data_IF_714907405636
#
_entry.id   IF_714907405636
#
_cell.length_a   1.000
_cell.length_b   1.000
_cell.length_c   1.000
_cell.angle_alpha   90.00
_cell.angle_beta   90.00
_cell.angle_gamma   90.00
#
_symmetry.space_group_name_H-M   'P 1'
#
loop_
_entity.id
_entity.type
_entity.pdbx_description
1 polymer ?
#
# COMPACT_ATOMS: atom_id res chain seq x y z
N UNK A 1 90.45 31.96 -116.60
CA UNK A 1 91.56 31.49 -115.76
C UNK A 1 91.27 31.74 -114.11
N UNK A 2 90.92 30.46 -113.72
CA UNK A 2 91.94 29.76 -112.68
C UNK A 2 91.33 30.52 -111.47
N UNK A 3 91.11 29.20 -110.44
CA UNK A 3 91.16 28.36 -110.01
C UNK A 3 90.23 27.46 -108.61
N UNK A 4 89.61 26.38 -109.00
CA UNK A 4 89.22 25.49 -108.10
C UNK A 4 90.66 25.38 -107.18
N UNK A 5 90.20 25.56 -105.74
CA UNK A 5 90.25 23.85 -105.53
C UNK A 5 88.74 23.29 -104.35
N UNK A 6 89.36 21.86 -104.41
CA UNK A 6 88.11 21.41 -103.10
C UNK A 6 88.61 21.53 -102.00
N UNK A 7 87.66 21.25 -101.01
CA UNK A 7 87.88 21.00 -99.70
C UNK A 7 86.33 20.29 -98.99
N UNK A 8 86.19 18.95 -99.39
CA UNK A 8 85.10 17.62 -98.41
C UNK A 8 85.53 17.67 -97.09
N UNK A 9 84.74 18.12 -96.54
CA UNK A 9 84.64 18.19 -95.09
C UNK A 9 83.44 17.13 -94.52
N UNK A 10 83.62 15.80 -94.14
CA UNK A 10 82.72 14.64 -93.75
C UNK A 10 82.04 15.74 -92.51
N UNK A 11 80.66 14.94 -92.44
CA UNK A 11 79.54 15.43 -91.74
C UNK A 11 80.44 15.20 -89.86
N UNK A 12 79.30 15.48 -88.61
CA UNK A 12 78.73 14.42 -88.00
C UNK A 12 77.43 14.72 -88.00
N UNK A 13 76.25 13.72 -88.58
CA UNK A 13 75.37 14.23 -87.95
C UNK A 13 74.46 13.87 -86.80
N UNK A 14 74.19 15.02 -86.08
CA UNK A 14 74.01 15.62 -84.41
C UNK A 14 72.27 14.52 -84.92
N UNK A 15 72.17 13.67 -84.01
CA UNK A 15 70.92 12.89 -84.00
C UNK A 15 70.90 13.41 -82.61
N UNK A 16 69.48 14.60 -82.78
CA UNK A 16 68.80 15.30 -81.87
C UNK A 16 68.24 14.10 -80.77
N UNK A 17 68.69 14.15 -80.06
CA UNK A 17 68.11 12.60 -79.05
C UNK A 17 66.35 12.90 -78.62
N UNK A 18 66.09 12.31 -78.68
CA UNK A 18 64.47 12.31 -78.54
C UNK A 18 64.24 12.08 -77.25
N UNK A 19 63.91 13.18 -76.49
CA UNK A 19 63.81 13.05 -74.89
C UNK A 19 62.23 12.67 -75.20
N UNK A 20 61.77 11.50 -74.22
CA UNK A 20 60.65 10.90 -74.29
C UNK A 20 59.80 12.04 -73.31
N UNK A 21 58.64 12.52 -73.31
CA UNK A 21 58.36 13.54 -72.27
C UNK A 21 57.60 12.37 -71.51
N UNK A 22 58.18 12.44 -70.03
CA UNK A 22 57.20 11.58 -69.46
C UNK A 22 56.41 12.11 -69.03
N UNK A 23 55.33 11.56 -69.63
CA UNK A 23 53.08 12.14 -69.04
C UNK A 23 53.19 11.17 -67.72
N UNK A 24 53.60 11.83 -66.82
CA UNK A 24 53.25 12.04 -65.55
C UNK A 24 51.79 11.50 -65.11
N UNK A 25 51.35 9.99 -64.62
CA UNK A 25 50.08 10.04 -64.38
C UNK A 25 49.29 10.95 -63.55
N UNK A 26 48.23 11.49 -64.28
CA UNK A 26 47.69 12.54 -63.05
C UNK A 26 47.22 12.11 -61.98
N UNK A 27 47.44 12.06 -60.58
CA UNK A 27 46.89 11.63 -59.77
C UNK A 27 45.94 10.92 -59.67
N UNK A 28 45.88 10.04 -59.03
CA UNK A 28 44.24 9.33 -58.97
C UNK A 28 43.49 10.23 -58.26
N UNK A 29 42.10 10.35 -58.43
CA UNK A 29 41.45 11.07 -58.04
C UNK A 29 41.33 10.13 -56.49
N UNK A 30 41.92 11.23 -55.66
CA UNK A 30 41.44 10.68 -53.87
C UNK A 30 40.48 10.49 -53.60
N UNK A 31 39.75 8.86 -53.57
CA UNK A 31 38.84 8.49 -53.12
C UNK A 31 37.93 9.39 -52.10
N UNK A 32 37.46 10.07 -52.36
CA UNK A 32 36.44 11.78 -51.70
C UNK A 32 35.80 10.52 -50.73
N UNK A 33 36.36 10.86 -49.66
CA UNK A 33 35.33 10.11 -47.96
C UNK A 33 33.93 10.22 -48.11
N UNK A 34 33.30 9.33 -48.56
CA UNK A 34 31.78 9.62 -48.78
C UNK A 34 31.30 9.80 -47.90
N UNK A 35 30.78 10.64 -47.83
CA UNK A 35 29.81 11.29 -46.23
C UNK A 35 28.47 10.77 -45.95
N UNK A 36 28.38 9.58 -46.88
CA UNK A 36 27.07 9.14 -46.99
C UNK A 36 27.41 8.27 -46.10
N UNK A 37 28.90 7.16 -45.36
CA UNK A 37 29.02 6.32 -44.47
C UNK A 37 28.66 6.85 -43.13
N UNK A 38 29.30 8.67 -42.50
CA UNK A 38 29.19 9.19 -41.50
C UNK A 38 27.51 9.32 -41.67
N UNK A 39 26.74 9.42 -42.38
CA UNK A 39 25.34 9.74 -42.33
C UNK A 39 24.55 8.41 -42.06
N UNK A 40 25.30 7.28 -42.45
CA UNK A 40 24.43 5.74 -42.03
C UNK A 40 25.08 5.50 -40.76
N UNK A 41 26.40 5.98 -39.86
CA UNK A 41 26.55 5.24 -38.59
C UNK A 41 25.72 6.18 -37.62
N UNK A 42 25.78 7.72 -38.15
CA UNK A 42 24.71 8.63 -37.27
C UNK A 42 23.04 7.71 -36.88
N UNK A 43 22.62 7.32 -37.96
CA UNK A 43 21.63 7.24 -38.28
C UNK A 43 20.81 5.92 -37.53
N UNK A 44 22.30 4.84 -37.81
CA UNK A 44 22.03 3.50 -36.98
C UNK A 44 22.60 3.55 -35.76
N UNK A 45 22.88 4.41 -35.40
CA UNK A 45 23.37 4.93 -34.25
C UNK A 45 22.45 5.73 -32.93
N UNK A 46 21.57 6.81 -33.64
CA UNK A 46 20.53 7.04 -33.19
C UNK A 46 19.32 6.13 -33.01
N UNK A 47 18.93 5.06 -34.15
CA UNK A 47 18.00 4.23 -33.92
C UNK A 47 18.38 3.29 -32.61
N UNK A 48 19.89 2.85 -32.40
CA UNK A 48 20.05 2.07 -31.21
C UNK A 48 19.92 2.47 -29.87
N UNK A 49 20.32 3.95 -29.97
CA UNK A 49 20.15 5.11 -28.56
C UNK A 49 18.93 4.91 -28.21
N UNK A 50 17.89 4.89 -29.69
CA UNK A 50 16.21 5.06 -29.15
C UNK A 50 15.64 3.96 -28.72
N UNK A 51 16.33 2.89 -29.53
CA UNK A 51 15.76 1.69 -28.79
C UNK A 51 16.07 1.38 -27.10
N UNK A 52 17.58 1.69 -26.57
CA UNK A 52 18.07 1.33 -25.64
C UNK A 52 17.13 2.54 -24.82
N UNK A 53 17.12 3.39 -24.68
CA UNK A 53 16.15 4.63 -24.23
C UNK A 53 15.11 3.98 -23.98
N UNK A 54 13.80 3.45 -25.15
CA UNK A 54 12.56 2.56 -24.76
C UNK A 54 12.77 1.72 -23.78
N UNK A 55 13.83 0.27 -23.97
CA UNK A 55 14.00 -0.56 -23.31
C UNK A 55 14.59 -0.31 -21.19
N UNK A 56 15.17 0.95 -21.34
CA UNK A 56 15.44 1.62 -19.62
C UNK A 56 14.03 2.11 -19.74
N UNK A 57 13.22 2.90 -19.98
CA UNK A 57 12.33 3.34 -19.63
C UNK A 57 11.19 2.68 -19.57
N UNK A 58 11.12 1.21 -19.88
CA UNK A 58 10.14 0.06 -19.88
C UNK A 58 10.66 -0.55 -18.66
N UNK A 59 12.08 -0.57 -18.37
CA UNK A 59 12.67 -1.51 -17.06
C UNK A 59 11.91 0.05 -15.85
N UNK A 60 12.48 0.81 -15.77
CA UNK A 60 11.88 1.81 -14.93
C UNK A 60 10.69 2.02 -14.66
N UNK A 61 9.75 1.72 -15.54
CA UNK A 61 8.04 2.07 -15.24
C UNK A 61 7.53 0.95 -14.63
N UNK A 62 8.40 -0.53 -15.14
CA UNK A 62 8.28 -1.85 -14.48
C UNK A 62 8.72 -2.14 -12.86
N UNK A 63 10.03 -1.37 -12.75
CA UNK A 63 10.06 -0.89 -11.09
C UNK A 63 9.51 -0.44 -10.79
N UNK A 64 9.07 0.91 -11.39
CA UNK A 64 7.78 1.85 -10.09
C UNK A 64 6.45 1.21 -10.11
N UNK A 65 6.35 0.32 -10.92
CA UNK A 65 4.70 -0.30 -10.92
C UNK A 65 5.12 -1.18 -9.60
N UNK A 66 6.10 -1.79 -9.42
CA UNK A 66 5.84 -2.56 -7.76
C UNK A 66 5.68 -2.09 -6.61
N UNK A 67 6.67 -0.43 -7.29
CA UNK A 67 6.87 0.19 -5.66
C UNK A 67 4.90 1.02 -5.54
N UNK A 68 4.65 1.22 -6.33
CA UNK A 68 3.11 1.79 -6.35
C UNK A 68 2.26 0.46 -5.56
N UNK A 69 2.08 -0.78 -6.14
CA UNK A 69 1.60 -2.03 -5.52
C UNK A 69 1.48 -2.03 -4.41
N UNK A 70 3.07 -1.83 -3.54
CA UNK A 70 3.04 -1.68 -2.24
C UNK A 70 2.21 -0.92 -1.17
N UNK A 71 2.30 0.27 -2.09
CA UNK A 71 1.63 1.33 -1.61
C UNK A 71 0.02 1.59 -1.06
N UNK A 72 -0.31 0.54 -2.62
CA UNK A 72 -1.70 0.49 -2.49
C UNK A 72 -2.26 -0.54 -1.68
N UNK A 73 -1.73 -1.52 -1.87
CA UNK A 73 -1.49 -2.63 -0.49
C UNK A 73 -2.05 -2.14 0.56
N UNK A 74 -0.70 -0.91 1.27
CA UNK A 74 -1.24 -0.50 2.36
C UNK A 74 -1.93 -0.20 2.79
N UNK A 75 -2.51 1.35 1.35
CA UNK A 75 -3.41 2.10 1.39
C UNK A 75 -4.63 1.03 1.92
N UNK A 76 -4.84 -0.44 1.32
CA UNK A 76 -6.37 -0.95 1.20
C UNK A 76 -5.98 -1.61 2.47
N UNK A 77 -4.73 -1.93 3.29
CA UNK A 77 -5.23 -2.44 4.60
C UNK A 77 -5.26 -1.32 5.63
N UNK A 78 -5.02 0.10 5.28
CA UNK A 78 -5.49 0.98 6.45
C UNK A 78 -7.23 1.10 6.44
N UNK A 79 -7.44 1.47 5.36
CA UNK A 79 -8.61 1.65 4.67
C UNK A 79 -9.54 0.69 5.39
N UNK A 80 -9.44 -1.01 5.21
CA UNK A 80 -10.01 -2.01 6.04
C UNK A 80 -9.97 -1.73 7.66
N UNK A 81 -8.61 -1.57 8.06
CA UNK A 81 -8.86 -1.02 9.74
C UNK A 81 -9.70 -0.12 10.19
N UNK A 82 -9.56 0.75 9.23
CA UNK A 82 -10.37 2.18 9.20
C UNK A 82 -12.15 1.84 9.85
N UNK A 83 -12.80 0.95 8.30
CA UNK A 83 -13.37 0.59 8.90
C UNK A 83 -14.01 -0.31 9.76
N UNK A 84 -13.49 -1.34 10.23
CA UNK A 84 -13.26 -2.19 11.03
C UNK A 84 -13.63 -1.51 12.57
N UNK A 85 -12.78 -0.52 12.66
CA UNK A 85 -12.69 0.65 13.88
C UNK A 85 -14.01 1.79 13.48
N UNK A 86 -14.21 1.93 12.62
CA UNK A 86 -15.52 2.53 12.82
C UNK A 86 -17.09 1.60 12.68
N UNK A 87 -17.04 0.38 12.46
CA UNK A 87 -18.06 -0.67 13.04
C UNK A 87 -17.94 -0.60 14.61
N UNK A 88 -17.06 -0.62 15.01
CA UNK A 88 -17.37 -1.30 16.16
C UNK A 88 -17.45 0.14 16.76
N UNK A 89 -16.89 1.23 16.53
CA UNK A 89 -17.47 2.81 17.42
C UNK A 89 -18.76 2.66 17.55
N UNK A 90 -19.53 2.20 15.69
CA UNK A 90 -21.05 2.38 15.49
C UNK A 90 -21.78 1.59 16.75
N UNK A 91 -21.24 0.16 17.05
CA UNK A 91 -22.00 -0.62 17.96
C UNK A 91 -21.86 -0.59 19.14
N UNK A 92 -20.54 0.63 19.85
CA UNK A 92 -20.73 0.76 21.11
C UNK A 92 -21.43 2.14 21.71
N UNK A 93 -21.54 3.12 20.51
CA UNK A 93 -22.58 4.09 20.27
C UNK A 93 -23.43 3.94 20.29
N UNK A 94 -24.10 2.64 19.57
CA UNK A 94 -25.65 2.02 19.49
C UNK A 94 -26.45 2.81 20.54
N UNK A 95 -27.73 3.35 20.46
CA UNK A 95 -28.57 3.13 21.58
C UNK A 95 -29.40 2.14 22.21
N UNK A 96 -29.00 1.16 21.51
CA UNK A 96 -29.34 -0.30 22.25
C UNK A 96 -28.22 -1.27 23.34
N UNK A 97 -26.59 -0.58 22.80
CA UNK A 97 -25.84 -0.52 23.70
C UNK A 97 -25.52 0.42 25.23
N UNK A 98 -26.30 1.67 24.61
CA UNK A 98 -25.79 2.61 26.08
C UNK A 98 -27.18 2.43 26.55
N UNK A 99 -28.26 2.05 25.97
CA UNK A 99 -29.21 1.68 27.17
C UNK A 99 -29.14 0.37 27.73
N UNK A 100 -28.61 -0.56 27.46
CA UNK A 100 -28.26 -1.80 28.36
C UNK A 100 -27.22 -1.51 29.18
N UNK A 101 -26.26 -0.66 28.92
CA UNK A 101 -25.15 0.03 29.76
C UNK A 101 -25.22 0.49 31.20
N UNK A 102 -26.99 1.72 30.34
CA UNK A 102 -27.65 2.43 31.65
C UNK A 102 -28.17 1.41 32.63
N UNK A 103 -29.03 0.22 31.89
CA UNK A 103 -29.56 -0.22 32.85
C UNK A 103 -28.56 -1.71 33.58
N UNK A 104 -28.01 -1.93 33.11
CA UNK A 104 -27.00 -2.54 33.72
C UNK A 104 -25.97 -1.69 35.51
N UNK A 105 -26.34 -0.47 34.86
CA UNK A 105 -25.71 0.54 36.06
C UNK A 105 -27.10 0.69 37.11
N UNK A 106 -28.44 0.77 36.82
CA UNK A 106 -29.34 0.44 37.64
C UNK A 106 -30.54 2.09 37.22
N UNK A 107 -30.22 2.40 35.97
CA UNK A 107 -30.75 3.32 35.34
C UNK A 107 -31.92 2.90 34.50
N UNK A 108 -33.41 3.05 34.57
CA UNK A 108 -34.52 2.80 34.13
C UNK A 108 -34.86 3.66 33.54
N UNK A 109 -35.76 3.39 32.43
CA UNK A 109 -36.17 4.48 30.81
C UNK A 109 -37.55 4.82 31.99
N UNK A 110 -37.56 6.03 31.76
CA UNK A 110 -38.69 7.04 32.13
C UNK A 110 -39.77 7.10 31.31
N UNK A 111 -41.11 5.87 31.20
CA UNK A 111 -42.11 6.57 30.15
C UNK A 111 -42.95 7.48 30.57
N UNK A 112 -42.54 8.18 31.88
CA UNK A 112 -43.87 9.31 31.92
C UNK A 112 -42.93 10.58 32.41
N UNK A 113 -42.69 11.55 31.81
CA UNK A 113 -41.61 12.51 31.67
C UNK A 113 -42.16 13.42 32.30
N UNK A 114 -42.16 14.30 33.36
CA UNK A 114 -42.82 15.46 33.88
C UNK A 114 -41.48 17.01 33.29
N UNK A 115 -42.18 17.79 32.95
CA UNK A 115 -41.93 19.00 32.24
C UNK A 115 -41.78 20.23 33.75
N UNK A 116 -40.44 20.69 33.87
CA UNK A 116 -40.66 22.29 34.61
C UNK A 116 -40.61 23.67 33.71
N UNK A 117 -41.72 24.29 33.68
CA UNK A 117 -42.14 25.54 32.97
C UNK A 117 -40.79 26.27 33.89
N UNK A 118 -40.09 26.69 33.23
CA UNK A 118 -38.70 28.24 33.97
C UNK A 118 -39.29 29.41 34.12
N UNK A 119 -40.26 29.81 33.15
CA UNK A 119 -41.14 31.40 33.23
C UNK A 119 -41.68 31.37 35.04
N UNK A 120 -42.60 29.94 35.49
CA UNK A 120 -42.97 30.43 36.31
C UNK A 120 -43.01 29.50 37.77
N UNK A 121 -41.68 27.97 37.47
CA UNK A 121 -41.64 27.10 38.36
C UNK A 121 -42.34 26.18 38.08
N UNK A 122 -43.87 26.28 37.57
CA UNK A 122 -44.75 25.43 37.59
C UNK A 122 -44.43 23.67 37.42
N UNK A 123 -44.63 22.29 37.60
CA UNK A 123 -44.42 21.67 37.08
C UNK A 123 -45.48 20.65 36.58
N UNK A 124 -44.94 20.43 35.40
CA UNK A 124 -46.57 20.21 34.53
C UNK A 124 -46.45 18.27 34.39
N UNK A 125 -47.02 17.81 35.00
CA UNK A 125 -47.15 16.54 35.22
C UNK A 125 -47.36 16.04 36.14
N UNK A 126 -47.61 14.58 36.37
CA UNK A 126 -47.53 13.74 38.11
C UNK A 126 -46.21 13.23 38.02
N UNK A 127 -45.16 13.38 38.87
CA UNK A 127 -44.25 12.79 39.38
C UNK A 127 -44.82 11.67 40.41
N UNK A 128 -44.21 10.28 39.17
CA UNK A 128 -43.97 9.31 39.62
C UNK A 128 -42.45 8.29 39.45
N UNK A 129 -42.13 7.79 40.50
CA UNK A 129 -41.05 6.78 40.02
C UNK A 129 -41.28 6.25 38.54
N UNK A 130 -40.09 6.07 37.59
CA UNK A 130 -39.89 5.14 36.78
C UNK A 130 -40.29 3.59 37.18
N UNK A 131 -41.27 3.29 36.48
CA UNK A 131 -41.66 1.58 36.87
C UNK A 131 -40.53 0.59 36.36
N UNK A 132 -39.24 0.38 36.38
CA UNK A 132 -38.53 -0.91 36.23
C UNK A 132 -38.98 -1.65 35.62
N UNK A 133 -38.63 -2.10 34.79
CA UNK A 133 -39.35 -3.30 34.00
C UNK A 133 -38.59 -3.80 32.85
N UNK A 134 -38.12 -5.01 32.52
CA UNK A 134 -37.82 -6.06 31.10
C UNK A 134 -38.54 -5.41 30.41
N UNK A 135 -39.54 -5.22 30.19
CA UNK A 135 -40.37 -4.66 28.96
C UNK A 135 -39.95 -3.43 28.66
N UNK A 136 -39.72 -2.10 29.36
CA UNK A 136 -39.90 -1.40 28.88
C UNK A 136 -38.26 -0.89 28.57
N UNK A 137 -38.01 -1.83 28.63
CA UNK A 137 -35.99 -1.41 28.12
C UNK A 137 -36.01 -2.64 26.84
N UNK A 138 -36.81 -3.54 26.95
CA UNK A 138 -36.61 -4.49 25.76
C UNK A 138 -36.49 -4.04 24.41
N UNK A 139 -35.65 -3.60 23.24
CA UNK A 139 -36.12 -3.09 22.11
C UNK A 139 -36.68 -4.05 21.42
N UNK A 140 -37.52 -3.46 20.32
CA UNK A 140 -38.45 -4.47 20.11
C UNK A 140 -37.41 -4.92 18.56
N UNK A 141 -36.59 -4.21 18.34
CA UNK A 141 -35.75 -4.82 17.26
C UNK A 141 -34.81 -5.43 17.86
N UNK A 142 -34.05 -6.34 17.84
CA UNK A 142 -32.43 -6.83 18.59
C UNK A 142 -31.48 -6.43 17.42
N UNK A 143 -30.74 -6.17 18.17
CA UNK A 143 -29.14 -5.63 17.12
C UNK A 143 -28.65 -6.90 17.59
N UNK A 144 -27.98 -7.40 16.62
CA UNK A 144 -26.93 -9.05 17.07
C UNK A 144 -25.60 -8.07 16.58
N UNK A 145 -25.02 -7.17 16.47
CA UNK A 145 -23.92 -6.86 16.72
C UNK A 145 -23.37 -6.34 17.75
N UNK A 146 -24.54 -6.00 19.26
CA UNK A 146 -23.73 -5.85 20.72
C UNK A 146 -23.52 -7.13 21.01
N UNK A 147 -24.06 -8.51 20.62
CA UNK A 147 -23.72 -9.73 21.22
C UNK A 147 -22.12 -9.68 21.29
N UNK A 148 -22.02 -10.52 22.45
CA UNK A 148 -20.83 -10.51 23.24
C UNK A 148 -19.66 -9.01 23.19
N UNK A 149 -20.59 -8.18 23.41
CA UNK A 149 -19.62 -6.97 23.70
C UNK A 149 -19.96 -6.93 25.21
N UNK A 150 -18.77 -6.81 26.19
CA UNK A 150 -19.14 -6.89 27.43
C UNK A 150 -19.65 -5.55 27.91
N UNK A 151 -20.87 -5.56 28.88
CA UNK A 151 -21.27 -4.35 29.66
C UNK A 151 -19.86 -3.57 30.57
N UNK A 152 -20.09 -2.06 30.56
CA UNK A 152 -19.65 -1.48 31.47
C UNK A 152 -19.11 -2.43 32.64
N UNK A 153 -20.71 -2.81 33.50
CA UNK A 153 -20.06 -3.56 34.71
C UNK A 153 -19.60 -5.06 34.71
N UNK A 154 -19.18 -5.86 33.64
CA UNK A 154 -18.64 -6.75 33.32
C UNK A 154 -16.88 -5.95 32.58
N UNK A 155 -16.79 -5.25 32.38
CA UNK A 155 -15.11 -4.39 31.96
C UNK A 155 -14.93 -4.13 32.99
N UNK A 156 -15.78 -3.53 33.86
CA UNK A 156 -15.29 -3.16 35.80
C UNK A 156 -14.68 -4.25 36.52
N UNK A 157 -15.89 -5.30 36.35
CA UNK A 157 -14.89 -6.23 36.88
C UNK A 157 -13.72 -6.95 36.48
N UNK A 158 -12.89 -7.15 35.35
CA UNK A 158 -12.49 -7.72 34.46
C UNK A 158 -11.14 -6.94 35.30
N UNK A 159 -10.89 -5.20 35.31
CA UNK A 159 -10.59 -4.33 35.70
C UNK A 159 -9.54 -4.70 37.26
N UNK A 160 -10.43 -5.24 38.18
CA UNK A 160 -10.00 -5.51 39.71
C UNK A 160 -9.40 -6.81 39.55
N UNK A 161 -9.03 -7.59 38.61
CA UNK A 161 -8.57 -8.90 38.94
C UNK A 161 -7.05 -8.46 38.96
N UNK A 162 -6.47 -8.44 40.24
CA UNK A 162 -5.08 -8.40 40.51
C UNK A 162 -4.03 -8.88 39.95
N UNK A 163 -3.36 -7.60 39.04
CA UNK A 163 -1.82 -7.68 38.09
C UNK A 163 -1.30 -8.07 39.11
N UNK A 164 -0.88 -9.30 39.54
CA UNK A 164 0.05 -9.99 40.72
C UNK A 164 1.39 -9.97 40.42
N UNK A 165 1.89 -8.76 40.87
CA UNK A 165 3.49 -9.02 40.98
C UNK A 165 3.67 -9.72 42.36
N UNK A 166 5.07 -11.02 42.06
CA UNK A 166 5.00 -11.19 43.22
C UNK A 166 5.77 -10.13 44.28
N UNK A 167 5.05 -10.38 45.44
CA UNK A 167 6.21 -9.46 47.13
C UNK A 167 4.91 -10.63 48.16
N UNK A 168 6.24 -10.79 48.49
CA UNK A 168 6.00 -11.67 50.00
C UNK A 168 4.74 -11.51 51.11
N UNK A 169 3.93 -11.98 51.83
CA UNK A 169 3.65 -11.81 52.86
C UNK A 169 2.91 -12.81 53.47
N UNK A 170 4.00 -13.22 54.42
CA UNK A 170 3.35 -14.42 55.56
C UNK A 170 2.16 -14.45 56.14
N UNK A 171 1.22 -15.61 56.48
CA UNK A 171 0.56 -15.40 57.18
C UNK A 171 -0.56 -16.84 57.00
N UNK A 172 -0.40 -17.89 56.94
CA UNK A 172 -1.19 -18.94 57.20
C UNK A 172 -2.09 -18.94 58.74
N UNK A 173 -3.67 -18.98 58.36
CA UNK A 173 -3.93 -20.27 59.15
C UNK A 173 -4.61 -21.03 58.67
N UNK A 174 -4.05 -22.48 58.27
CA UNK A 174 -5.11 -23.96 58.12
C UNK A 174 -6.68 -23.64 58.26
N UNK A 175 -7.10 -24.62 57.68
CA UNK A 175 -8.15 -25.34 58.06
C UNK A 175 -8.32 -26.45 57.00
N UNK A 176 -8.33 -27.59 57.37
CA UNK A 176 -8.07 -28.85 56.25
C UNK A 176 -9.03 -29.27 55.35
N UNK A 177 -8.94 -30.02 54.44
CA UNK A 177 -9.72 -30.69 53.53
C UNK A 177 -10.61 -31.45 53.39
N UNK A 178 -12.02 -31.20 53.10
CA UNK A 178 -12.93 -32.06 52.98
C UNK A 178 -13.09 -31.92 51.26
N UNK A 179 -13.15 -33.04 51.16
CA UNK A 179 -12.65 -33.49 49.37
C UNK A 179 -14.48 -33.61 49.01
N UNK A 180 -15.18 -33.16 47.75
CA UNK A 180 -16.05 -33.74 47.34
C UNK A 180 -15.33 -34.26 46.18
N UNK A 181 -16.06 -35.34 45.44
CA UNK A 181 -15.71 -36.08 44.72
C UNK A 181 -16.10 -35.37 42.99
N UNK A 182 -15.07 -36.09 41.64
CA UNK A 182 -15.15 -35.50 40.69
C UNK A 182 -16.65 -35.56 40.03
N UNK A 183 -17.09 -34.89 39.15
CA UNK A 183 -18.11 -34.93 38.40
C UNK A 183 -17.94 -35.56 36.92
N UNK A 184 -18.62 -36.78 36.82
CA UNK A 184 -18.91 -37.45 35.70
C UNK A 184 -18.50 -36.22 34.32
N UNK A 185 -17.45 -37.17 33.85
CA UNK A 185 -17.69 -36.74 32.58
C UNK A 185 -18.88 -37.75 31.19
N UNK A 186 -19.47 -36.59 31.11
CA UNK A 186 -20.53 -37.93 30.09
C UNK A 186 -21.27 -36.68 28.96
N UNK A 187 -20.72 -37.04 27.88
CA UNK A 187 -20.87 -36.81 26.54
C UNK A 187 -22.43 -35.39 26.57
N UNK A 188 -21.77 -35.06 25.08
CA UNK A 188 -22.53 -34.94 23.35
C UNK A 188 -22.11 -33.65 23.11
N UNK A 189 -21.25 -34.13 22.13
CA UNK A 189 -21.47 -32.68 20.85
C UNK A 189 -22.71 -33.34 20.12
N UNK A 190 -23.08 -32.14 19.35
CA UNK A 190 -24.55 -32.15 18.51
C UNK A 190 -23.26 -32.42 16.97
N UNK A 191 -23.25 -33.58 16.50
CA UNK A 191 -22.56 -33.49 14.58
C UNK A 191 -24.20 -32.49 13.98
N UNK A 192 -23.32 -31.27 13.19
CA UNK A 192 -24.59 -30.89 12.21
C UNK A 192 -25.32 -32.14 11.17
N UNK A 193 -26.19 -31.89 11.35
CA UNK A 193 -26.96 -32.72 10.35
C UNK A 193 -27.16 -31.76 9.02
N UNK A 194 -26.48 -32.28 7.78
CA UNK A 194 -26.76 -30.97 6.44
C UNK A 194 -28.33 -31.48 6.13
N UNK A 195 -29.16 -30.41 5.96
CA UNK A 195 -30.02 -31.01 4.69
C UNK A 195 -29.93 -30.29 3.28
#
# INVERSE_FOLDING_TARGET
MSALPAQSALSPIRRRGWIPEILRPAPDRAARPKPRLAYAIIAVGGVVAIALAQLLLSIAVTQGAYEIDGYELSQAKLSRQQQTLAEDLDRVQSPQYLARNAEALGMVPNTNPVFLRLSDGAVLGQPAAAGGGAAASAALVPNALISGVPLVTEQSAGETAPVGGQGAGLGEPVADPVAPAPPPVSDSLPTPTTH
#
